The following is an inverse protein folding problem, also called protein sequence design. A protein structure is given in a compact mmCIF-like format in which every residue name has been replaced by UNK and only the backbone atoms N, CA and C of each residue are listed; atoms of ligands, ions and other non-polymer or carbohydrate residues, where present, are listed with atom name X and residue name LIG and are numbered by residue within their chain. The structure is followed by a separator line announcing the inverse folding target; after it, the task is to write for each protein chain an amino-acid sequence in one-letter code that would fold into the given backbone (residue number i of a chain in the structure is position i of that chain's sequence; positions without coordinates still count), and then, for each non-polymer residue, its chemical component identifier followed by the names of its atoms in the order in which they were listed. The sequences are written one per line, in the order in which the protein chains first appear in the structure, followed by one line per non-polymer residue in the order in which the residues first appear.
data_IF_709793346558
#
_entry.id   IF_709793346558
#
_cell.length_a   1.000
_cell.length_b   1.000
_cell.length_c   1.000
_cell.angle_alpha   90.00
_cell.angle_beta   90.00
_cell.angle_gamma   90.00
#
_symmetry.space_group_name_H-M   'P 1'
#
loop_
_entity.id
_entity.type
_entity.pdbx_description
1 polymer ?
#
# COMPACT_ATOMS: atom_id res chain seq x y z
N UNK A 1 -12.79 -35.14 2.71
CA UNK A 1 -12.61 -35.14 2.32
C UNK A 1 -12.33 -33.79 2.56
N UNK A 2 -12.36 -33.32 2.57
CA UNK A 2 -11.83 -32.85 1.78
C UNK A 2 -11.51 -31.55 2.08
N UNK A 3 -11.72 -31.94 2.29
CA UNK A 3 -11.38 -30.88 1.95
C UNK A 3 -10.72 -30.13 2.23
N UNK A 4 -10.83 -29.50 2.36
CA UNK A 4 -10.09 -29.57 2.59
C UNK A 4 -9.40 -28.93 1.90
N UNK A 5 -9.33 -29.02 1.89
CA UNK A 5 -7.82 -29.21 0.96
C UNK A 5 -8.09 -27.77 0.17
N UNK A 6 -9.43 -27.26 0.20
CA UNK A 6 -9.16 -26.58 -1.31
C UNK A 6 -8.66 -25.20 -1.16
N UNK A 7 -8.37 -25.16 0.04
CA UNK A 7 -6.98 -23.81 0.26
C UNK A 7 -6.02 -23.88 -0.19
N UNK A 8 -5.17 -25.26 -0.17
CA UNK A 8 -4.06 -25.40 -0.88
C UNK A 8 -3.73 -25.59 -2.22
N UNK A 9 -5.11 -26.04 -2.74
CA UNK A 9 -4.92 -26.35 -4.18
C UNK A 9 -5.57 -24.72 -5.03
N UNK A 10 -6.06 -23.90 -3.87
CA UNK A 10 -6.41 -22.70 -4.64
C UNK A 10 -5.04 -22.25 -4.81
N UNK A 11 -4.25 -22.24 -4.17
CA UNK A 11 -2.74 -21.64 -4.29
C UNK A 11 -2.30 -22.02 -6.03
N UNK A 12 -2.37 -23.36 -5.74
CA UNK A 12 -1.76 -23.89 -7.08
C UNK A 12 -2.53 -23.06 -8.01
N UNK A 13 -3.32 -22.99 -8.14
CA UNK A 13 -4.68 -22.33 -9.14
C UNK A 13 -4.43 -21.07 -9.47
N UNK A 14 -3.93 -20.68 -8.56
CA UNK A 14 -3.59 -18.88 -8.37
C UNK A 14 -2.15 -18.89 -8.97
N UNK A 15 -1.39 -19.62 -9.07
CA UNK A 15 0.25 -19.23 -9.99
C UNK A 15 -0.05 -18.60 -11.16
N UNK A 16 0.58 -17.98 -11.37
CA UNK A 16 0.73 -17.08 -12.86
C UNK A 16 0.93 -18.41 -13.97
N UNK A 17 1.47 -19.43 -13.77
CA UNK A 17 1.54 -20.73 -14.89
C UNK A 17 0.06 -21.30 -15.23
N UNK A 18 -0.23 -21.22 -14.24
CA UNK A 18 -1.98 -21.62 -14.47
C UNK A 18 -2.63 -20.89 -15.51
N UNK A 19 -2.19 -19.79 -15.65
CA UNK A 19 -3.36 -19.11 -16.31
C UNK A 19 -2.74 -19.37 -17.85
N UNK A 20 -1.58 -19.80 -18.69
CA UNK A 20 -1.23 -19.29 -19.13
C UNK A 20 -0.73 -21.02 -19.96
N UNK A 21 -0.78 -20.96 -21.42
CA UNK A 21 -0.84 -22.84 -22.14
C UNK A 21 0.12 -23.27 -21.57
N UNK A 22 0.94 -24.47 -21.44
CA UNK A 22 1.92 -25.31 -20.92
C UNK A 22 3.05 -24.76 -21.52
N UNK A 23 2.85 -24.54 -22.25
CA UNK A 23 4.26 -24.42 -23.87
C UNK A 23 4.57 -23.17 -23.39
N UNK A 24 3.96 -22.30 -22.91
CA UNK A 24 4.24 -20.36 -22.82
C UNK A 24 4.78 -20.61 -21.09
N UNK A 25 6.16 -19.75 -21.44
CA UNK A 25 6.73 -19.38 -19.71
C UNK A 25 6.23 -17.38 -19.90
N UNK A 26 5.82 -17.74 -19.07
CA UNK A 26 5.05 -16.30 -18.43
C UNK A 26 6.13 -15.33 -18.34
N UNK A 27 7.31 -15.62 -17.78
CA UNK A 27 8.43 -14.89 -17.57
C UNK A 27 9.28 -14.41 -18.32
N UNK A 28 8.90 -14.83 -20.02
CA UNK A 28 9.61 -14.71 -20.98
C UNK A 28 8.96 -13.41 -21.88
N UNK A 29 7.37 -13.50 -21.27
CA UNK A 29 6.78 -12.29 -21.97
C UNK A 29 7.19 -10.98 -21.43
N UNK A 30 7.15 -10.12 -22.38
CA UNK A 30 7.92 -8.76 -22.03
C UNK A 30 6.80 -8.04 -21.18
N UNK A 31 5.62 -8.19 -21.65
CA UNK A 31 4.62 -7.41 -21.15
C UNK A 31 4.48 -7.74 -19.61
N UNK A 32 4.42 -9.06 -19.51
CA UNK A 32 4.15 -9.89 -18.01
C UNK A 32 5.75 -9.36 -17.34
N UNK A 33 7.16 -9.23 -17.52
CA UNK A 33 7.98 -8.75 -17.18
C UNK A 33 7.72 -7.49 -16.84
N UNK A 34 7.18 -6.40 -17.56
CA UNK A 34 7.17 -5.41 -17.16
C UNK A 34 6.62 -5.00 -15.80
N UNK A 35 5.15 -5.63 -15.58
CA UNK A 35 3.74 -5.84 -14.96
C UNK A 35 4.35 -6.31 -13.88
N UNK A 36 5.76 -7.41 -13.89
CA UNK A 36 6.23 -7.75 -12.35
C UNK A 36 6.82 -6.63 -11.74
N UNK A 37 7.15 -5.96 -12.40
CA UNK A 37 8.19 -5.10 -11.61
C UNK A 37 7.49 -4.04 -10.95
N UNK A 38 6.15 -4.11 -11.01
CA UNK A 38 4.92 -3.18 -10.50
C UNK A 38 4.04 -3.46 -9.08
N UNK A 39 4.62 -4.88 -9.41
CA UNK A 39 3.85 -6.03 -7.84
C UNK A 39 4.15 -4.72 -6.98
N UNK A 40 4.94 -4.29 -6.44
CA UNK A 40 4.70 -3.49 -5.31
C UNK A 40 4.00 -2.71 -5.13
N UNK A 41 3.49 -1.86 -6.41
CA UNK A 41 2.64 -0.88 -6.16
C UNK A 41 1.00 -1.55 -6.16
N UNK A 42 1.26 -2.86 -6.27
CA UNK A 42 -0.13 -3.79 -6.59
C UNK A 42 -0.50 -4.31 -4.95
N UNK A 43 0.76 -4.58 -4.58
CA UNK A 43 0.33 -4.76 -3.21
C UNK A 43 0.17 -3.93 -2.00
N UNK A 44 0.70 -2.28 -2.50
CA UNK A 44 0.14 -1.26 -1.53
C UNK A 44 -1.07 -1.19 -1.99
N UNK A 45 -1.83 -0.89 -3.35
CA UNK A 45 -3.10 -0.89 -3.95
C UNK A 45 -3.97 -1.66 -3.26
N UNK A 46 -3.68 -2.96 -3.06
CA UNK A 46 -4.48 -4.02 -2.52
C UNK A 46 -4.79 -3.88 -0.98
N UNK A 47 -3.77 -3.31 0.16
CA UNK A 47 -3.50 -3.10 1.23
C UNK A 47 -4.52 -1.61 1.50
N UNK A 48 -4.24 -1.02 0.80
CA UNK A 48 -5.35 0.36 0.94
C UNK A 48 -6.42 0.43 0.24
N UNK A 49 -7.40 -0.55 -0.34
CA UNK A 49 -8.35 -1.03 -0.82
C UNK A 49 -9.14 -2.41 -0.17
N UNK A 50 -8.37 -2.55 0.91
CA UNK A 50 -8.85 -3.62 2.08
C UNK A 50 -10.03 -3.33 2.18
N UNK A 51 -11.16 -4.17 2.66
CA UNK A 51 -11.84 -3.11 3.26
C UNK A 51 -13.53 -2.75 3.08
N UNK A 52 -14.36 -2.21 3.71
CA UNK A 52 -15.29 -1.14 2.97
C UNK A 52 -14.91 -0.19 2.44
N UNK A 53 -15.83 0.61 1.24
CA UNK A 53 -15.24 1.86 1.06
C UNK A 53 -14.87 2.82 1.80
N UNK A 54 -15.42 3.04 3.17
CA UNK A 54 -15.17 3.96 4.04
C UNK A 54 -13.82 3.75 4.69
N UNK A 55 -13.25 2.66 5.56
CA UNK A 55 -12.13 2.51 5.95
C UNK A 55 -11.38 3.49 4.53
N UNK A 56 -11.35 2.74 3.21
CA UNK A 56 -10.58 2.60 2.15
C UNK A 56 -10.24 4.69 2.75
N UNK A 57 -11.01 5.02 2.22
CA UNK A 57 -11.67 6.69 2.29
C UNK A 57 -10.11 7.23 3.59
N UNK A 58 -10.36 6.49 4.57
CA UNK A 58 -9.84 7.09 5.99
C UNK A 58 -8.31 6.81 5.75
N UNK A 59 -8.26 5.67 5.14
CA UNK A 59 -6.67 5.44 4.98
C UNK A 59 -6.04 6.43 3.64
N UNK A 60 -6.81 6.97 2.63
CA UNK A 60 -6.35 7.57 1.68
C UNK A 60 -6.25 9.21 1.99
N UNK A 61 -7.32 9.35 3.06
CA UNK A 61 -7.54 10.96 3.19
C UNK A 61 -5.80 10.74 4.65
N UNK A 62 -5.91 9.86 4.94
CA UNK A 62 -4.29 10.18 5.86
C UNK A 62 -3.24 10.18 5.15
N UNK A 63 -3.06 9.38 4.33
CA UNK A 63 -1.98 9.20 3.52
C UNK A 63 -1.60 10.79 2.50
N UNK A 64 -2.79 10.87 2.05
CA UNK A 64 -2.82 12.45 1.33
C UNK A 64 -2.99 13.60 1.69
N UNK A 65 -2.82 13.39 3.41
CA UNK A 65 -2.70 14.75 4.13
C UNK A 65 -1.03 14.79 4.24
N UNK A 66 -0.77 13.35 4.36
CA UNK A 66 0.84 13.15 4.66
C UNK A 66 1.90 13.59 4.21
N UNK A 67 1.11 13.29 2.41
CA UNK A 67 2.02 13.76 1.19
C UNK A 67 2.08 14.95 1.44
N UNK A 68 0.79 15.71 1.23
CA UNK A 68 1.12 16.93 1.20
C UNK A 68 1.71 17.82 1.85
N UNK A 69 1.43 17.37 3.70
CA UNK A 69 2.33 17.93 4.42
C UNK A 69 3.66 17.68 4.12
N UNK A 70 4.79 16.63 3.62
CA UNK A 70 5.70 16.80 3.15
C UNK A 70 6.39 17.40 2.57
N UNK A 71 5.67 17.64 1.53
CA UNK A 71 6.20 18.49 0.73
C UNK A 71 7.08 19.41 0.99
N UNK A 72 6.75 20.07 2.41
CA UNK A 72 7.33 20.84 2.29
C UNK A 72 9.24 20.89 2.44
N UNK A 73 9.74 21.87 1.64
CA UNK A 73 11.28 21.48 1.25
C UNK A 73 12.34 21.84 2.42
N UNK A 74 11.91 22.62 3.13
CA UNK A 74 12.77 23.04 4.53
C UNK A 74 12.70 21.85 5.38
N UNK A 75 11.79 21.14 5.48
CA UNK A 75 11.52 19.85 6.43
C UNK A 75 12.00 18.46 6.09
N UNK A 76 12.56 18.66 4.49
CA UNK A 76 13.37 17.61 4.25
C UNK A 76 12.36 16.20 4.15
N UNK A 77 10.93 16.71 4.37
CA UNK A 77 9.71 16.20 4.00
C UNK A 77 9.32 14.67 5.11
N UNK A 78 10.08 14.85 5.90
CA UNK A 78 10.00 14.63 7.55
C UNK A 78 8.57 15.07 8.35
N UNK A 79 8.01 14.58 8.86
CA UNK A 79 7.00 14.77 9.75
C UNK A 79 6.97 14.25 11.14
N UNK A 80 6.70 14.95 12.20
CA UNK A 80 7.07 14.55 13.74
C UNK A 80 5.56 13.97 13.98
N UNK A 81 5.31 13.07 15.09
CA UNK A 81 4.12 12.42 15.51
C UNK A 81 3.32 14.19 15.89
N UNK A 82 3.96 14.77 16.27
CA UNK A 82 2.79 15.84 16.76
C UNK A 82 2.41 16.63 15.58
N UNK A 83 3.29 16.77 14.61
CA UNK A 83 2.54 17.55 13.10
C UNK A 83 1.61 16.46 12.74
N UNK A 84 1.68 15.43 13.00
CA UNK A 84 0.50 14.50 12.40
C UNK A 84 -0.78 14.73 13.07
N UNK A 85 -0.28 14.72 14.60
CA UNK A 85 -1.83 14.76 15.14
C UNK A 85 -2.40 16.13 15.44
N UNK A 86 -1.34 17.39 14.90
CA UNK A 86 -2.25 18.76 14.61
C UNK A 86 -2.88 18.04 13.33
N UNK A 87 -2.51 17.59 12.82
CA UNK A 87 -2.62 18.24 11.44
C UNK A 87 -4.35 17.01 11.15
N UNK A 88 -4.19 16.37 11.89
CA UNK A 88 -5.59 15.21 11.77
C UNK A 88 -6.33 14.94 13.09
N UNK A 89 -6.27 16.60 14.04
CA UNK A 89 -6.60 16.35 14.74
C UNK A 89 -8.24 15.68 14.68
N UNK A 90 -8.65 15.69 13.65
CA UNK A 90 -10.17 15.87 13.41
C UNK A 90 -10.55 13.89 13.55
N UNK A 91 -9.70 13.38 13.43
CA UNK A 91 -9.86 11.73 13.70
C UNK A 91 -9.47 11.10 14.83
N UNK A 92 -10.13 10.22 15.13
CA UNK A 92 -10.15 9.82 16.99
C UNK A 92 -8.96 9.17 16.73
N UNK A 93 -8.33 9.34 18.23
CA UNK A 93 -6.69 9.03 17.92
C UNK A 93 -6.73 7.43 18.09
N UNK A 94 -7.77 6.60 18.29
CA UNK A 94 -7.41 4.91 17.85
C UNK A 94 -7.38 4.51 16.42
N UNK A 95 -8.44 5.18 15.61
CA UNK A 95 -8.67 5.52 14.27
C UNK A 95 -7.12 5.67 13.48
N UNK A 96 -6.59 6.65 14.28
CA UNK A 96 -5.66 7.15 13.37
C UNK A 96 -4.43 6.40 13.80
N UNK A 97 -4.11 6.38 14.54
CA UNK A 97 -3.13 4.74 15.06
C UNK A 97 -3.15 3.81 14.23
N UNK A 98 -4.04 3.18 14.34
CA UNK A 98 -4.71 1.86 13.77
C UNK A 98 -3.94 2.30 12.04
N UNK A 99 -4.26 3.32 11.43
CA UNK A 99 -4.57 3.41 10.29
C UNK A 99 -2.61 3.75 9.78
N UNK A 100 -1.96 4.90 10.46
CA UNK A 100 -0.62 4.98 10.74
C UNK A 100 -0.11 3.39 10.95
N UNK A 101 -0.38 2.59 11.61
CA UNK A 101 0.04 1.28 11.72
C UNK A 101 0.07 0.39 10.52
N UNK A 102 -0.97 0.72 9.61
CA UNK A 102 -1.41 -0.24 9.24
C UNK A 102 -0.38 0.36 7.33
N UNK A 103 -0.30 1.94 7.69
CA UNK A 103 0.72 2.19 6.05
C UNK A 103 2.07 1.83 6.73
N UNK A 104 2.48 2.21 7.85
CA UNK A 104 3.99 1.31 8.10
C UNK A 104 4.01 -0.06 8.16
N UNK A 105 3.37 -1.05 8.43
CA UNK A 105 3.10 -2.15 7.67
C UNK A 105 3.39 -2.48 6.79
N UNK A 106 2.69 -1.90 5.44
CA UNK A 106 3.21 -2.03 4.08
C UNK A 106 3.92 -1.08 3.21
N UNK A 107 4.62 -0.08 3.92
CA UNK A 107 6.06 0.21 3.32
C UNK A 107 5.09 1.77 2.63
N UNK A 108 3.89 2.02 3.12
CA UNK A 108 3.23 3.44 2.45
C UNK A 108 3.71 4.61 3.53
N UNK A 109 4.28 4.32 4.87
CA UNK A 109 4.90 5.11 5.57
C UNK A 109 6.05 4.87 6.05
N UNK A 110 7.35 5.57 6.52
CA UNK A 110 8.17 4.84 7.04
C UNK A 110 8.70 5.66 8.49
N UNK A 111 9.51 4.97 9.10
CA UNK A 111 9.09 5.83 10.86
C UNK A 111 11.07 5.85 10.78
N UNK A 112 11.64 6.53 11.29
CA UNK A 112 13.09 7.19 10.69
C UNK A 112 13.80 8.06 11.75
N UNK A 113 14.53 8.13 12.33
CA UNK A 113 15.10 9.17 13.06
C UNK A 113 13.96 9.95 13.71
N UNK A 114 12.95 9.59 14.72
CA UNK A 114 11.82 10.20 15.10
C UNK A 114 11.07 10.61 14.36
N UNK A 115 10.84 10.82 12.72
CA UNK A 115 10.16 11.20 11.96
C UNK A 115 9.47 10.01 11.04
N UNK A 116 8.51 10.46 10.47
CA UNK A 116 7.88 10.29 9.46
C UNK A 116 7.77 10.46 7.85
N UNK A 117 7.84 9.84 6.84
CA UNK A 117 8.17 10.07 5.57
C UNK A 117 7.77 9.35 4.78
N UNK A 118 7.14 9.52 3.80
CA UNK A 118 6.52 9.13 2.77
C UNK A 118 6.72 9.09 1.56
N UNK A 119 7.04 7.92 1.62
CA UNK A 119 7.84 6.88 0.03
C UNK A 119 7.51 7.32 -1.38
N UNK A 120 8.49 7.37 -1.73
CA UNK A 120 7.89 7.85 -3.33
C UNK A 120 6.89 6.31 -3.91
N UNK A 121 7.30 5.02 -3.46
CA UNK A 121 5.51 4.11 -3.57
C UNK A 121 4.45 4.80 -3.37
N UNK A 122 4.32 4.92 -1.89
CA UNK A 122 2.92 6.15 -2.04
C UNK A 122 2.65 7.04 -2.63
N UNK A 123 3.41 8.23 -2.90
CA UNK A 123 3.28 9.27 -3.86
C UNK A 123 3.14 8.87 -5.51
N UNK A 124 3.08 7.66 -5.62
CA UNK A 124 3.15 6.50 -6.65
C UNK A 124 1.81 6.83 -6.22
N UNK A 125 1.50 5.73 -6.15
CA UNK A 125 -0.47 5.33 -5.59
C UNK A 125 -0.94 6.49 -5.63
N UNK A 126 -1.13 7.57 -4.84
CA UNK A 126 -2.11 8.92 -4.95
C UNK A 126 -2.14 8.96 -6.27
N UNK A 127 -0.97 8.96 -7.03
CA UNK A 127 -0.70 10.06 -8.23
C UNK A 127 -1.93 8.95 -9.26
N UNK A 128 -1.38 8.02 -9.21
CA UNK A 128 -2.36 7.02 -9.85
C UNK A 128 -3.86 7.16 -9.54
N UNK A 129 -4.58 7.50 -8.23
CA UNK A 129 -5.84 8.10 -7.67
C UNK A 129 -6.16 9.02 -8.60
N UNK A 130 -5.22 10.43 -8.29
CA UNK A 130 -5.63 11.48 -8.61
C UNK A 130 -5.61 11.52 -10.01
#
# INVERSE_FOLDING_TARGET
MNLIPQAETFDASDSLQSHFKASIAPDEIEQVYHLKKAQPLFQALSTLFHGGSDAVLVRLLVLRELAAASEHPLEGNALSRADINMKLAYLQPESLETVLARLRSNNLLTWEGGAYRVPPLARNVLAAID
#
